data_IF_769654436441
#
_entry.id   IF_769654436441
#
_cell.length_a   1.000
_cell.length_b   1.000
_cell.length_c   1.000
_cell.angle_alpha   90.00
_cell.angle_beta   90.00
_cell.angle_gamma   90.00
#
_symmetry.space_group_name_H-M   'P 1'
#
loop_
_entity.id
_entity.type
_entity.pdbx_description
1 polymer ?
#
# COMPACT_ATOMS: atom_id res chain seq x y z
N UNK A 1 -10.35 -11.73 -4.00
CA UNK A 1 -9.75 -12.24 -4.94
C UNK A 1 -8.29 -11.93 -5.26
N UNK A 2 -8.51 -10.83 -5.45
CA UNK A 2 -7.16 -9.80 -5.86
C UNK A 2 -6.47 -9.74 -4.52
N UNK A 3 -7.12 -9.66 -3.37
CA UNK A 3 -6.34 -9.84 -1.95
C UNK A 3 -5.57 -11.07 -2.22
N UNK A 4 -5.97 -12.13 -2.29
CA UNK A 4 -5.02 -13.23 -2.41
C UNK A 4 -4.25 -13.29 -3.63
N UNK A 5 -4.50 -13.41 -4.39
CA UNK A 5 -3.72 -12.15 -5.58
C UNK A 5 -2.14 -12.05 -5.27
N UNK A 6 -2.86 -10.88 -4.61
CA UNK A 6 -1.55 -9.60 -4.13
C UNK A 6 -0.62 -11.01 -3.04
N UNK A 7 -0.85 -11.33 -2.12
CA UNK A 7 -0.89 -12.24 -1.11
C UNK A 7 0.39 -12.93 -2.27
N UNK A 8 -0.02 -13.99 -2.65
CA UNK A 8 0.64 -14.83 -3.55
C UNK A 8 2.01 -14.18 -4.47
N UNK A 9 1.53 -13.50 -4.90
CA UNK A 9 2.38 -12.43 -5.88
C UNK A 9 3.57 -11.89 -5.22
N UNK A 10 3.61 -11.33 -3.71
CA UNK A 10 4.36 -10.52 -2.97
C UNK A 10 5.06 -11.85 -2.51
N UNK A 11 4.44 -13.33 -1.75
CA UNK A 11 5.10 -14.27 -1.43
C UNK A 11 6.41 -14.94 -2.85
N UNK A 12 5.87 -15.10 -4.10
CA UNK A 12 6.66 -15.56 -4.93
C UNK A 12 8.01 -14.80 -5.28
N UNK A 13 7.73 -13.31 -4.97
CA UNK A 13 8.84 -12.40 -5.07
C UNK A 13 9.90 -12.46 -4.21
N UNK A 14 9.56 -12.18 -2.73
CA UNK A 14 9.82 -12.84 -1.64
C UNK A 14 10.70 -13.70 -1.69
N UNK A 15 10.73 -14.91 -2.24
CA UNK A 15 11.00 -15.89 -2.30
C UNK A 15 12.01 -16.21 -3.68
N UNK A 16 11.95 -15.47 -4.52
CA UNK A 16 12.66 -15.16 -6.01
C UNK A 16 14.13 -13.96 -4.97
N UNK A 17 13.64 -13.67 -4.26
CA UNK A 17 14.86 -12.02 -4.02
C UNK A 17 15.49 -12.25 -2.92
N UNK A 18 15.04 -13.19 -1.98
CA UNK A 18 15.63 -13.14 -0.45
C UNK A 18 16.02 -14.88 -0.58
N UNK A 19 15.51 -15.85 -1.36
CA UNK A 19 15.96 -17.65 -1.29
C UNK A 19 16.35 -17.78 -2.73
N UNK A 20 16.81 -17.01 -3.37
CA UNK A 20 17.11 -16.72 -4.74
C UNK A 20 16.69 -18.37 -5.88
N UNK A 21 15.36 -18.11 -5.13
CA UNK A 21 14.09 -19.41 -6.27
C UNK A 21 13.76 -18.23 -7.45
N UNK A 22 14.65 -18.97 -8.57
CA UNK A 22 14.24 -18.74 -10.00
C UNK A 22 12.96 -19.09 -10.36
N UNK A 23 11.92 -20.37 -9.85
CA UNK A 23 11.19 -20.86 -10.41
C UNK A 23 10.25 -20.11 -9.55
N UNK A 24 10.23 -18.90 -8.28
CA UNK A 24 9.43 -18.38 -7.71
C UNK A 24 8.56 -17.25 -8.84
N UNK A 25 10.07 -16.75 -9.42
CA UNK A 25 10.05 -15.59 -10.39
C UNK A 25 9.16 -16.03 -11.55
N UNK A 26 9.39 -17.22 -12.33
CA UNK A 26 8.91 -17.80 -13.65
C UNK A 26 7.15 -17.51 -12.99
N UNK A 27 6.60 -18.44 -12.07
CA UNK A 27 5.36 -18.09 -11.67
C UNK A 27 5.44 -17.16 -11.24
N UNK A 28 5.05 -16.04 -10.37
CA UNK A 28 4.83 -14.14 -10.51
C UNK A 28 4.62 -14.16 -12.14
N UNK A 29 5.74 -13.89 -13.27
CA UNK A 29 5.36 -13.50 -14.22
C UNK A 29 4.12 -14.06 -15.02
N UNK A 30 3.60 -15.39 -14.54
CA UNK A 30 2.57 -16.21 -15.29
C UNK A 30 1.22 -15.58 -14.75
N UNK A 31 1.57 -15.75 -13.42
CA UNK A 31 0.31 -15.55 -12.39
C UNK A 31 0.35 -13.51 -12.86
N UNK A 32 0.97 -12.55 -13.20
CA UNK A 32 1.02 -11.34 -13.49
C UNK A 32 0.30 -11.26 -14.88
N UNK A 33 0.74 -12.14 -15.59
CA UNK A 33 0.26 -11.79 -17.28
C UNK A 33 -1.16 -12.27 -17.60
N UNK A 34 -1.52 -13.78 -16.13
CA UNK A 34 -2.82 -13.91 -16.08
C UNK A 34 -4.05 -12.88 -15.56
N UNK A 35 -3.31 -12.22 -14.37
CA UNK A 35 -3.69 -10.50 -14.22
C UNK A 35 -4.03 -9.90 -14.85
N UNK A 36 -2.93 -9.79 -15.76
CA UNK A 36 -2.96 -8.86 -17.16
C UNK A 36 -4.27 -8.90 -18.17
N UNK A 37 -4.14 -10.47 -18.70
CA UNK A 37 -4.80 -10.50 -19.33
C UNK A 37 -6.96 -10.25 -19.19
N UNK A 38 -6.73 -10.69 -17.51
CA UNK A 38 -8.00 -10.28 -17.34
C UNK A 38 -8.43 -8.37 -16.91
N UNK A 39 -7.48 -8.45 -16.56
CA UNK A 39 -7.18 -6.89 -16.36
C UNK A 39 -8.04 -5.86 -17.79
N UNK A 40 -7.38 -6.33 -18.81
CA UNK A 40 -7.33 -5.86 -19.85
C UNK A 40 -8.87 -5.69 -20.45
N UNK A 41 -9.32 -7.11 -20.17
CA UNK A 41 -11.18 -7.20 -20.88
C UNK A 41 -12.00 -6.15 -20.16
N UNK A 42 -11.40 -5.12 -19.01
CA UNK A 42 -12.23 -4.25 -18.32
C UNK A 42 -11.54 -2.64 -18.56
N UNK A 43 -12.59 -2.20 -18.77
CA UNK A 43 -12.56 -0.48 -18.63
C UNK A 43 -11.58 0.00 -17.51
N UNK A 44 -10.98 1.38 -17.70
CA UNK A 44 -11.00 1.90 -16.53
C UNK A 44 -11.85 2.26 -14.88
N UNK A 45 -13.11 2.35 -15.79
CA UNK A 45 -14.09 2.70 -14.97
C UNK A 45 -14.44 1.11 -14.43
N UNK A 46 -14.67 -0.12 -14.65
CA UNK A 46 -15.04 -1.27 -14.26
C UNK A 46 -14.30 -1.48 -13.21
N UNK A 47 -12.84 -1.33 -13.35
CA UNK A 47 -11.76 -1.80 -12.68
C UNK A 47 -11.62 -0.75 -11.69
N UNK A 48 -12.09 0.32 -11.65
CA UNK A 48 -12.28 1.07 -10.54
C UNK A 48 -13.48 0.85 -9.52
N UNK A 49 -14.36 0.27 -10.15
CA UNK A 49 -15.41 0.03 -9.19
C UNK A 49 -14.99 -0.93 -8.75
N UNK A 50 -14.32 -2.00 -9.72
CA UNK A 50 -14.04 -3.52 -8.50
C UNK A 50 -13.26 -3.10 -7.23
N UNK A 51 -12.37 -2.07 -7.38
CA UNK A 51 -11.32 -1.30 -6.40
C UNK A 51 -12.02 -1.27 -5.53
N UNK A 52 -13.34 -0.78 -5.51
CA UNK A 52 -14.24 -0.35 -4.40
C UNK A 52 -14.67 -1.44 -3.16
N UNK A 53 -14.75 -2.96 -3.87
CA UNK A 53 -14.73 -3.93 -3.40
C UNK A 53 -13.77 -4.54 -2.71
N UNK A 54 -12.69 -4.88 -3.64
CA UNK A 54 -11.33 -5.77 -3.88
C UNK A 54 -10.63 -4.66 -2.84
N UNK A 55 -9.60 -5.47 -2.02
CA UNK A 55 -8.38 -5.15 -1.28
C UNK A 55 -7.24 -4.79 -2.22
N UNK A 56 -7.16 -3.45 -2.35
CA UNK A 56 -5.45 -3.21 -3.38
C UNK A 56 -4.53 -3.30 -2.58
N UNK A 57 -3.75 -4.02 -3.14
CA UNK A 57 -1.79 -4.33 -2.50
C UNK A 57 -1.42 -4.29 -3.71
N UNK A 58 -1.90 -4.97 -4.51
CA UNK A 58 -1.32 -5.60 -5.85
C UNK A 58 -0.52 -4.33 -6.48
N UNK A 59 -1.23 -3.53 -6.42
CA UNK A 59 0.13 -2.28 -7.14
C UNK A 59 1.43 -2.49 -6.54
N UNK A 60 1.36 -2.76 -5.35
CA UNK A 60 3.13 -2.70 -5.10
C UNK A 60 3.58 -3.79 -5.48
N UNK A 61 3.28 -5.31 -5.42
CA UNK A 61 3.29 -6.66 -6.06
C UNK A 61 4.55 -6.20 -7.38
N UNK A 62 3.11 -5.66 -8.30
CA UNK A 62 3.54 -5.74 -9.77
C UNK A 62 4.70 -4.80 -10.12
N UNK A 63 4.56 -3.68 -9.08
CA UNK A 63 5.84 -2.21 -9.28
C UNK A 63 7.00 -3.27 -9.06
N UNK A 64 7.12 -3.95 -8.04
CA UNK A 64 8.13 -4.81 -7.81
C UNK A 64 8.54 -5.85 -8.81
N UNK A 65 7.33 -6.31 -8.98
CA UNK A 65 7.70 -7.37 -10.42
C UNK A 65 8.21 -6.87 -11.73
N UNK A 66 7.78 -5.62 -11.70
CA UNK A 66 8.59 -4.86 -12.79
C UNK A 66 10.11 -4.15 -12.52
N UNK A 67 9.76 -3.73 -11.49
CA UNK A 67 11.89 -3.16 -10.96
C UNK A 67 12.66 -4.46 -11.00
N UNK A 68 11.86 -6.00 -11.20
CA UNK A 68 13.01 -6.76 -11.01
C UNK A 68 13.26 -7.75 -12.19
N UNK A 69 11.99 -7.55 -13.21
CA UNK A 69 11.90 -7.97 -14.57
C UNK A 69 12.37 -6.69 -15.82
N UNK A 70 12.42 -5.34 -15.57
CA UNK A 70 12.65 -4.66 -15.96
C UNK A 70 11.53 -4.21 -17.16
N UNK A 71 10.42 -5.23 -17.12
CA UNK A 71 9.44 -5.16 -18.01
C UNK A 71 8.21 -3.62 -17.41
N UNK A 72 8.05 -2.74 -18.71
CA UNK A 72 7.13 -1.67 -18.16
C UNK A 72 5.96 -1.90 -17.90
N UNK A 73 5.46 -3.02 -18.84
CA UNK A 73 3.84 -3.38 -18.77
C UNK A 73 3.52 -4.07 -17.21
N UNK A 74 4.17 -4.41 -16.72
CA UNK A 74 3.66 -4.75 -15.10
C UNK A 74 3.98 -3.33 -14.27
N UNK A 75 4.55 -2.50 -14.87
CA UNK A 75 4.27 -0.99 -14.06
C UNK A 75 3.01 -0.23 -14.48
N UNK A 76 2.77 -0.64 -15.71
CA UNK A 76 1.29 -0.01 -16.02
C UNK A 76 0.05 -0.53 -15.69
N UNK A 77 0.43 -2.22 -15.58
CA UNK A 77 -0.33 -2.71 -14.68
C UNK A 77 -0.70 -2.34 -13.32
N UNK A 78 0.40 -2.44 -12.72
CA UNK A 78 0.55 -1.61 -11.24
C UNK A 78 -0.44 -0.07 -11.14
N UNK A 79 0.17 0.38 -12.41
CA UNK A 79 -0.87 1.99 -12.00
C UNK A 79 -2.52 2.11 -12.41
N UNK A 80 -3.00 0.83 -12.75
CA UNK A 80 -4.37 0.53 -13.62
C UNK A 80 -4.84 0.19 -12.02
N UNK A 81 -4.24 -0.19 -11.30
CA UNK A 81 -4.67 -0.99 -9.54
C UNK A 81 -4.80 -0.01 -8.63
N UNK A 82 -4.09 0.95 -9.29
CA UNK A 82 -4.07 2.43 -8.18
C UNK A 82 -6.03 2.69 -8.17
N UNK A 83 -6.17 2.82 -6.58
CA UNK A 83 -7.48 2.88 -6.12
C UNK A 83 -7.66 4.28 -6.05
N UNK A 84 -8.74 4.80 -7.29
CA UNK A 84 -7.99 6.50 -7.17
C UNK A 84 -9.32 7.19 -6.82
N UNK A 85 -9.82 6.68 -5.68
CA UNK A 85 -11.12 6.86 -4.37
C UNK A 85 -10.30 7.18 -3.55
N UNK A 86 -9.18 6.29 -3.60
CA UNK A 86 -8.79 6.62 -1.97
C UNK A 86 -7.41 7.11 -2.55
N UNK A 87 -6.59 7.19 -3.65
CA UNK A 87 -5.58 7.63 -3.59
C UNK A 87 -5.38 9.50 -3.97
N UNK A 88 -6.13 9.32 -5.07
CA UNK A 88 -6.78 11.30 -5.45
C UNK A 88 -6.89 12.14 -4.30
N UNK A 89 -8.09 11.63 -3.39
CA UNK A 89 -7.98 12.77 -2.40
C UNK A 89 -6.93 13.09 -1.48
N UNK A 90 -5.93 11.97 -1.57
CA UNK A 90 -4.61 11.71 -1.07
C UNK A 90 -3.43 12.60 -1.00
N UNK A 91 -3.42 12.75 -2.27
CA UNK A 91 -2.64 13.57 -3.72
C UNK A 91 -2.79 15.15 -3.42
N UNK A 92 -4.22 14.99 -3.38
CA UNK A 92 -4.72 16.25 -2.99
C UNK A 92 -5.16 17.05 -1.63
N UNK A 93 -4.42 15.86 -0.84
CA UNK A 93 -4.37 16.16 0.75
C UNK A 93 -5.42 16.34 1.47
N UNK A 94 -6.74 15.86 0.65
CA UNK A 94 -7.80 15.72 1.08
C UNK A 94 -7.74 14.42 2.13
N UNK A 95 -8.54 14.74 3.32
CA UNK A 95 -8.40 13.30 4.03
C UNK A 95 -10.28 12.55 4.05
N UNK A 96 -9.85 11.81 3.54
CA UNK A 96 -10.71 10.47 3.53
C UNK A 96 -10.49 9.22 3.94
N UNK A 97 -9.95 9.24 5.12
CA UNK A 97 -9.91 7.90 5.88
C UNK A 97 -10.76 7.46 6.54
N UNK A 98 -11.32 8.07 7.18
CA UNK A 98 -12.15 7.92 8.61
C UNK A 98 -13.36 7.25 8.14
N UNK A 99 -13.51 5.97 8.83
CA UNK A 99 -14.29 4.66 8.49
C UNK A 99 -13.94 3.68 7.13
N UNK A 100 -12.84 3.87 6.61
CA UNK A 100 -12.33 3.04 5.84
C UNK A 100 -11.55 1.70 6.65
N UNK A 101 -11.38 0.47 6.27
CA UNK A 101 -10.84 -0.28 7.07
C UNK A 101 -9.28 -0.29 6.74
N UNK A 102 -8.08 0.15 7.98
CA UNK A 102 -7.17 0.56 8.12
C UNK A 102 -5.88 -0.06 6.85
N UNK A 103 -6.52 -1.76 6.94
CA UNK A 103 -4.95 -2.19 6.58
C UNK A 103 -5.30 -2.97 5.06
N UNK A 104 -6.37 -2.63 4.25
CA UNK A 104 -6.95 -2.12 3.62
C UNK A 104 -6.24 -1.37 2.12
N UNK A 105 -6.19 -0.18 2.88
CA UNK A 105 -5.47 1.06 2.56
C UNK A 105 -4.13 1.22 2.84
N UNK A 106 -3.57 0.78 3.60
CA UNK A 106 -2.26 1.30 4.01
C UNK A 106 -1.45 0.52 2.53
N UNK A 107 -1.20 -0.89 2.13
CA UNK A 107 -0.74 -1.02 1.02
C UNK A 107 -0.63 -0.19 0.00
N UNK A 108 -1.89 0.18 -0.07
CA UNK A 108 -2.45 0.84 -1.58
C UNK A 108 -1.39 2.23 -2.03
N UNK A 109 -0.97 2.66 -0.28
CA UNK A 109 0.10 3.56 -0.86
C UNK A 109 1.43 3.20 -0.38
N UNK A 110 1.85 2.12 -0.02
CA UNK A 110 3.07 1.27 -0.25
C UNK A 110 3.41 1.29 -1.79
N UNK A 111 2.20 0.55 -2.51
CA UNK A 111 2.26 0.78 -3.64
C UNK A 111 2.39 2.12 -4.71
N UNK A 112 2.02 2.81 -3.96
CA UNK A 112 2.06 4.43 -4.76
C UNK A 112 3.44 4.92 -4.64
N UNK A 113 3.76 4.56 -2.99
CA UNK A 113 5.33 4.52 -2.73
C UNK A 113 6.05 3.80 -3.94
N UNK A 114 5.93 2.75 -4.18
CA UNK A 114 6.74 1.84 -5.19
C UNK A 114 6.88 2.57 -6.47
N UNK A 115 5.79 2.84 -6.97
CA UNK A 115 5.12 3.29 -8.35
C UNK A 115 6.00 4.80 -8.60
N UNK A 116 5.84 5.13 -7.69
CA UNK A 116 6.78 7.06 -7.41
C UNK A 116 8.40 6.31 -7.63
N UNK A 117 8.92 6.13 -6.82
CA UNK A 117 10.48 5.46 -7.48
C UNK A 117 10.74 4.57 -8.54
N UNK A 118 10.01 4.34 -9.19
CA UNK A 118 10.14 3.72 -10.49
C UNK A 118 9.41 4.94 -12.02
N UNK A 119 8.88 6.13 -11.75
CA UNK A 119 8.52 6.36 -12.64
C UNK A 119 8.32 8.16 -12.54
N UNK A 120 8.96 8.77 -11.31
CA UNK A 120 8.63 9.94 -10.83
C UNK A 120 7.84 10.50 -10.74
N UNK A 121 6.52 9.87 -10.55
CA UNK A 121 5.07 10.95 -10.83
C UNK A 121 4.91 11.61 -8.99
N UNK A 122 4.82 12.35 -9.33
CA UNK A 122 4.48 13.51 -7.66
C UNK A 122 3.72 13.06 -7.31
N UNK A 123 2.42 13.09 -7.82
CA UNK A 123 1.35 12.49 -7.17
C UNK A 123 1.22 11.56 -6.39
N UNK A 124 1.64 10.66 -6.77
CA UNK A 124 2.08 9.10 -5.77
C UNK A 124 2.89 9.54 -4.99
N UNK A 125 3.92 10.23 -4.92
CA UNK A 125 5.16 10.85 -3.29
C UNK A 125 3.83 11.61 -2.61
N UNK A 126 3.62 12.69 -2.97
CA UNK A 126 2.28 13.32 -2.46
C UNK A 126 0.97 12.32 -1.72
N UNK A 127 0.63 11.45 -2.38
CA UNK A 127 -0.11 10.84 -1.72
C UNK A 127 0.56 9.93 -0.41
N UNK A 128 1.44 9.37 -0.77
CA UNK A 128 2.04 8.30 -0.08
C UNK A 128 2.45 9.78 0.96
N UNK A 129 3.46 10.39 1.22
CA UNK A 129 3.50 11.41 2.60
C UNK A 129 2.46 11.86 3.37
N UNK A 130 1.78 12.68 2.61
CA UNK A 130 0.02 12.60 2.86
C UNK A 130 -0.68 11.28 4.08
N UNK A 131 -0.84 10.73 3.41
CA UNK A 131 -1.03 9.65 3.77
C UNK A 131 -0.34 9.02 4.92
N UNK A 132 0.76 8.68 5.32
CA UNK A 132 1.56 8.96 6.46
C UNK A 132 1.74 9.97 7.16
N UNK A 133 1.84 11.28 7.02
CA UNK A 133 1.64 12.45 7.99
C UNK A 133 -0.06 11.96 8.81
N UNK A 134 -1.08 12.00 7.88
CA UNK A 134 -2.22 11.84 8.62
C UNK A 134 -2.59 10.83 9.42
N UNK A 135 -1.89 9.71 9.00
CA UNK A 135 -2.14 8.27 9.96
C UNK A 135 -1.19 8.52 11.83
N UNK A 136 -0.15 9.20 10.96
CA UNK A 136 0.82 9.33 12.21
C UNK A 136 1.10 9.88 13.50
N UNK A 137 0.17 11.17 12.33
CA UNK A 137 0.28 12.38 13.64
C UNK A 137 -1.01 12.94 13.92
N UNK A 138 -1.98 12.10 13.14
CA UNK A 138 -3.31 12.34 13.74
C UNK A 138 -4.25 11.20 14.29
N UNK A 139 -4.09 10.23 13.76
CA UNK A 139 -4.43 8.59 14.27
C UNK A 139 -3.59 7.47 14.76
N UNK A 140 -2.46 8.26 15.10
CA UNK A 140 -1.65 6.87 15.79
C UNK A 140 -1.48 7.18 17.37
N UNK A 141 -1.68 6.14 18.22
CA UNK A 141 -2.10 5.92 19.81
C UNK A 141 -0.45 6.17 20.21
N UNK A 142 0.15 6.60 21.21
CA UNK A 142 2.01 6.44 21.60
C UNK A 142 2.82 5.28 21.23
N UNK A 143 2.27 3.98 20.98
CA UNK A 143 2.90 3.29 20.51
C UNK A 143 2.91 2.90 19.08
N UNK A 144 2.57 3.78 18.13
CA UNK A 144 2.57 3.86 16.99
C UNK A 144 1.49 3.15 16.28
N UNK A 145 0.47 2.36 17.38
CA UNK A 145 -0.17 1.84 16.27
C UNK A 145 -1.55 2.37 16.39
N UNK A 146 -2.26 2.21 15.00
CA UNK A 146 -3.85 2.74 14.44
C UNK A 146 -5.31 2.53 14.31
N UNK A 147 -5.84 2.93 14.45
CA UNK A 147 -7.60 2.25 14.17
C UNK A 147 -8.26 1.42 15.36
N UNK A 148 -9.31 1.60 15.37
CA UNK A 148 -10.36 0.53 16.43
C UNK A 148 -11.18 -0.49 15.35
N UNK A 149 -11.35 -1.86 15.64
CA UNK A 149 -11.50 -2.94 15.18
C UNK A 149 -12.07 -2.76 13.53
N UNK A 150 -10.03 -2.99 13.91
CA UNK A 150 -10.17 -2.59 11.97
C UNK A 150 -9.87 -1.68 11.36
N UNK A 151 -10.72 -0.21 11.65
CA UNK A 151 -10.97 0.82 10.90
C UNK A 151 -10.61 1.88 11.39
N UNK A 152 -10.34 3.19 10.58
CA UNK A 152 -9.42 4.30 10.33
C UNK A 152 -10.56 4.83 11.73
N UNK A 153 -10.50 5.66 12.83
CA UNK A 153 -11.44 6.86 13.28
C UNK A 153 -11.41 7.74 13.05
N UNK A 154 -12.27 8.61 13.20
CA UNK A 154 -12.16 10.02 12.98
C UNK A 154 -10.64 10.62 13.98
N UNK A 155 -10.38 12.03 13.31
CA UNK A 155 -9.19 12.30 14.07
C UNK A 155 -9.80 13.11 15.23
N UNK A 156 -8.78 13.19 16.46
CA UNK A 156 -9.23 13.93 17.82
C UNK A 156 -9.98 12.71 18.71
N UNK A 157 -10.11 11.67 18.23
CA UNK A 157 -11.10 10.87 18.86
C UNK A 157 -10.15 9.22 19.31
N UNK A 158 -8.89 9.72 19.61
CA UNK A 158 -8.27 8.57 20.08
C UNK A 158 -7.92 8.03 21.20
N UNK A 159 -8.17 9.00 22.37
CA UNK A 159 -8.89 8.65 23.59
C UNK A 159 -10.30 7.87 23.90
N UNK A 160 -11.19 8.39 23.16
CA UNK A 160 -12.19 7.86 23.15
C UNK A 160 -12.73 6.37 22.29
N UNK A 161 -11.65 6.25 21.70
CA UNK A 161 -11.68 4.81 20.89
C UNK A 161 -10.83 3.85 21.65
N UNK A 162 -10.08 4.24 22.66
CA UNK A 162 -9.06 3.28 23.07
C UNK A 162 -9.83 2.00 23.94
N UNK A 163 -9.03 0.85 23.41
CA UNK A 163 -10.40 0.04 23.96
C UNK A 163 -9.03 -1.85 23.68
N UNK A 164 -9.74 -3.15 23.81
CA UNK A 164 -8.55 -4.16 23.43
C UNK A 164 -8.86 -4.78 22.19
N UNK A 165 -9.54 -3.83 20.83
CA UNK A 165 -9.37 -3.81 19.83
C UNK A 165 -8.79 -2.70 18.54
N UNK A 166 -8.00 -2.22 19.34
CA UNK A 166 -7.42 -0.99 18.70
C UNK A 166 -5.84 -1.77 18.39
N UNK A 167 -4.69 -0.96 17.08
CA UNK A 167 -3.65 -1.04 17.40
C UNK A 167 -3.75 -2.53 16.47
N UNK A 168 -4.24 -2.78 15.34
CA UNK A 168 -3.67 -3.84 14.79
C UNK A 168 -2.70 -4.57 14.28
N UNK A 169 -1.89 -5.44 14.44
CA UNK A 169 -0.28 -5.41 13.85
C UNK A 169 -0.28 -5.22 12.29
N UNK A 170 -1.07 -5.84 11.30
CA UNK A 170 -0.80 -5.99 10.51
C UNK A 170 -1.04 -4.38 10.11
N UNK A 171 -1.42 -3.20 10.28
CA UNK A 171 -1.79 -2.26 10.04
C UNK A 171 -0.31 -1.71 10.67
N UNK A 172 -0.08 -1.99 11.56
CA UNK A 172 1.45 -1.09 11.84
C UNK A 172 2.44 -1.69 10.71
N UNK A 173 2.81 -3.36 10.90
CA UNK A 173 3.31 -4.04 9.98
C UNK A 173 3.71 -2.83 8.56
N UNK A 174 2.51 -2.81 7.92
CA UNK A 174 2.23 -2.34 6.73
C UNK A 174 2.91 -0.66 6.60
N UNK A 175 2.17 0.30 8.11
CA UNK A 175 3.18 1.54 8.10
C UNK A 175 4.48 1.47 8.22
N UNK A 176 4.90 0.42 8.98
CA UNK A 176 6.70 0.17 8.87
C UNK A 176 7.08 -0.04 7.80
N UNK A 177 6.78 -0.62 6.58
CA UNK A 177 6.97 -1.13 5.54
C UNK A 177 7.15 0.86 4.25
N UNK A 178 5.51 1.72 4.76
CA UNK A 178 5.28 2.83 4.52
C UNK A 178 6.78 3.50 4.55
N UNK A 179 7.21 3.85 5.62
CA UNK A 179 7.93 4.46 6.40
C UNK A 179 9.97 4.27 6.21
N UNK A 180 9.59 3.04 5.68
CA UNK A 180 11.13 2.75 5.00
C UNK A 180 11.11 3.52 3.79
N UNK A 181 9.92 3.69 2.66
CA UNK A 181 9.99 4.17 1.43
C UNK A 181 10.40 5.72 1.82
N UNK A 182 9.58 6.65 2.71
CA UNK A 182 9.81 7.47 2.53
C UNK A 182 10.91 8.11 3.16
N UNK A 183 11.52 7.08 4.52
CA UNK A 183 13.15 7.64 5.06
C UNK A 183 14.40 7.31 3.87
N UNK A 184 13.78 6.43 3.12
CA UNK A 184 14.75 6.23 1.88
C UNK A 184 14.77 7.06 1.14
N UNK A 185 13.80 8.49 0.62
CA UNK A 185 13.26 9.38 0.20
C UNK A 185 14.21 10.48 0.46
N UNK A 186 13.72 10.93 1.54
CA UNK A 186 14.38 12.34 2.72
C UNK A 186 14.22 11.25 4.38
N UNK A 187 16.09 11.02 4.79
CA UNK A 187 15.91 10.36 6.19
C UNK A 187 15.98 11.81 7.15
N UNK A 188 14.60 11.89 7.70
CA UNK A 188 13.97 12.67 8.60
C UNK A 188 13.87 11.83 9.96
N UNK A 189 14.27 12.90 11.23
CA UNK A 189 14.37 11.83 11.83
C UNK A 189 12.87 11.49 12.63
N UNK A 190 12.14 12.08 12.45
CA UNK A 190 10.49 11.83 12.10
C UNK A 190 10.09 10.35 12.06
N UNK A 191 10.76 10.04 10.56
CA UNK A 191 10.38 8.49 9.98
C UNK A 191 10.84 7.42 10.97
N UNK A 192 12.08 7.55 11.47
CA UNK A 192 13.14 6.63 12.30
C UNK A 192 12.48 6.64 13.86
N UNK A 193 11.93 7.66 14.32
CA UNK A 193 11.18 7.83 15.41
C UNK A 193 10.07 7.14 15.51
N UNK A 194 8.88 7.07 14.24
CA UNK A 194 8.08 6.38 14.15
C UNK A 194 7.93 4.80 14.59
N UNK A 195 9.25 4.45 13.56
CA UNK A 195 9.81 3.46 13.41
C UNK A 195 10.14 2.57 14.63
N UNK A 196 10.81 2.91 14.86
CA UNK A 196 11.62 2.47 16.68
C UNK A 196 10.57 2.37 17.31
N UNK A 197 9.49 3.42 17.49
CA UNK A 197 8.38 3.59 18.30
C UNK A 197 7.40 2.24 18.39
N UNK A 198 6.88 2.51 16.99
CA UNK A 198 5.93 1.33 16.36
C UNK A 198 6.38 -0.50 15.97
N UNK A 199 7.94 -0.56 16.42
CA UNK A 199 8.47 -1.92 16.11
C UNK A 199 8.48 -2.14 17.75
#
# INVERSE_FOLDING_TARGET
>A
FWYQTHKVLAGLLDMYVYCDNRQALDVARKLADWAKAGADKWSNSQLQTMLDIEHGGINEALANLAAITGDPEYLQLAMRFNHLAVLGPAANRDDRLTGLHANTQVPKFIGAARQYELNGQEWLKTAATFFWENVVKERSYVIGGHGLGEYFTPQETLSQALGSNTCETCNTYNMLKLTRHLFCWEPRAEYADYYERAL
#
